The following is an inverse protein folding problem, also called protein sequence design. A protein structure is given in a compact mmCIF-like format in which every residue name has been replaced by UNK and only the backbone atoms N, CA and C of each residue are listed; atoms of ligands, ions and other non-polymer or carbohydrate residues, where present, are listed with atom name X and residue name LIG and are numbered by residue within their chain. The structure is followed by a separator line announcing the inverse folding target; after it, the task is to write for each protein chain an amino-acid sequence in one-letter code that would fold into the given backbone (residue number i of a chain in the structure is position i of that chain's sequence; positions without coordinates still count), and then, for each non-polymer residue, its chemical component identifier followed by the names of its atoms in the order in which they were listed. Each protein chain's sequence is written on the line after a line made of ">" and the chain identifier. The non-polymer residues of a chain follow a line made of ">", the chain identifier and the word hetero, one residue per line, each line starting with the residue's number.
data_IF_629411558418
#
_entry.id   IF_629411558418
#
_cell.length_a   1.000
_cell.length_b   1.000
_cell.length_c   1.000
_cell.angle_alpha   90.00
_cell.angle_beta   90.00
_cell.angle_gamma   90.00
#
_symmetry.space_group_name_H-M   'P 1'
#
loop_
_entity.id
_entity.type
_entity.pdbx_description
1 polymer ?
#
# COMPACT_ATOMS: atom_id res chain seq x y z
N UNK A 1 -12.99 -12.23 21.31
CA UNK A 1 -12.73 -11.24 22.09
C UNK A 1 -12.92 -9.92 21.22
N UNK A 2 -14.15 -9.68 22.20
CA UNK A 2 -14.68 -8.31 21.84
C UNK A 2 -13.46 -6.92 22.09
N UNK A 3 -13.12 -6.64 21.51
CA UNK A 3 -11.89 -5.26 21.17
C UNK A 3 -12.99 -3.77 21.59
N UNK A 4 -12.55 -3.60 22.99
CA UNK A 4 -13.61 -2.59 23.20
C UNK A 4 -13.57 -1.21 22.49
N UNK A 5 -14.48 -0.79 21.79
CA UNK A 5 -14.34 0.56 21.10
C UNK A 5 -13.21 1.55 21.28
N UNK A 6 -12.80 2.09 22.53
CA UNK A 6 -11.32 2.81 22.52
C UNK A 6 -10.24 2.32 22.24
N UNK A 7 -9.91 0.35 21.69
CA UNK A 7 -9.28 -0.53 21.20
C UNK A 7 -8.64 0.13 19.83
N UNK A 8 -10.21 0.21 18.84
CA UNK A 8 -9.76 0.50 17.83
C UNK A 8 -9.02 1.86 17.01
N UNK A 9 -9.55 2.62 18.00
CA UNK A 9 -8.72 3.99 17.57
C UNK A 9 -7.04 4.26 17.21
N UNK A 10 -7.02 3.23 18.43
CA UNK A 10 -5.23 2.61 18.51
C UNK A 10 -4.95 1.71 17.20
N UNK A 11 -5.38 1.69 16.70
CA UNK A 11 -5.28 0.38 15.47
C UNK A 11 -5.47 1.13 13.89
N UNK A 12 -3.97 0.86 13.55
CA UNK A 12 -3.79 1.00 12.26
C UNK A 12 -5.27 0.00 11.12
N UNK A 13 -5.74 0.76 10.35
CA UNK A 13 -6.89 -0.23 10.16
C UNK A 13 -7.41 -0.84 11.15
N UNK A 14 -8.36 -0.38 11.59
CA UNK A 14 -9.75 -1.30 12.17
C UNK A 14 -10.36 -2.16 11.61
N UNK A 15 -10.76 -3.45 11.74
CA UNK A 15 -11.72 -3.93 11.30
C UNK A 15 -12.97 -3.51 10.24
N UNK A 16 -13.74 -2.36 11.07
CA UNK A 16 -14.64 -1.84 10.66
C UNK A 16 -14.56 -0.73 9.66
N UNK A 17 -12.96 -0.24 9.34
CA UNK A 17 -12.51 0.42 8.26
C UNK A 17 -12.18 -0.39 7.09
N UNK A 18 -11.67 -1.28 6.99
CA UNK A 18 -11.47 -2.36 6.40
C UNK A 18 -12.33 -2.91 5.79
N UNK A 19 -13.92 -3.27 6.64
CA UNK A 19 -15.19 -3.54 6.03
C UNK A 19 -15.47 -2.50 5.39
N UNK A 20 -15.91 -1.50 5.45
CA UNK A 20 -16.14 0.06 4.81
C UNK A 20 -15.45 -0.16 3.04
N UNK A 21 -14.10 -0.61 3.11
CA UNK A 21 -13.22 -0.07 1.94
C UNK A 21 -13.60 -1.35 1.11
N UNK A 22 -13.56 -2.53 1.36
CA UNK A 22 -13.98 -3.65 0.81
C UNK A 22 -15.43 -3.47 0.02
N UNK A 23 -16.56 -3.06 0.45
CA UNK A 23 -17.67 -2.75 0.62
C UNK A 23 -17.60 -1.14 -0.59
N UNK A 24 -17.09 -0.56 -0.46
CA UNK A 24 -16.58 0.07 -1.49
C UNK A 24 -16.22 -0.25 -3.01
N UNK A 25 -14.89 -0.87 -2.59
CA UNK A 25 -14.10 -1.81 -3.77
C UNK A 25 -15.57 -2.49 -4.54
N UNK A 26 -16.31 -3.59 -3.72
CA UNK A 26 -17.31 -4.09 -4.37
C UNK A 26 -18.21 -3.24 -5.20
N UNK A 27 -18.84 -2.46 -4.66
CA UNK A 27 -19.88 -1.48 -4.86
C UNK A 27 -18.99 -0.70 -6.35
N UNK A 28 -18.28 -0.32 -6.57
CA UNK A 28 -17.44 0.03 -7.30
C UNK A 28 -17.09 -0.89 -8.73
N UNK A 29 -16.58 -2.41 -8.69
CA UNK A 29 -16.62 -3.07 -9.08
C UNK A 29 -18.35 -3.43 -10.00
N UNK A 30 -19.34 -3.68 -9.25
CA UNK A 30 -21.01 -3.76 -9.35
C UNK A 30 -21.07 -2.65 -10.53
N UNK A 31 -20.48 -1.57 -10.58
CA UNK A 31 -20.96 0.07 -11.22
C UNK A 31 -20.36 -0.48 -12.48
N UNK A 32 -19.08 -0.73 -12.57
CA UNK A 32 -18.40 -1.11 -13.58
C UNK A 32 -18.67 -1.80 -14.54
N UNK A 33 -19.31 -3.17 -13.73
CA UNK A 33 -19.80 -4.34 -14.57
C UNK A 33 -20.91 -4.00 -15.22
N UNK A 34 -22.00 -3.02 -14.92
CA UNK A 34 -22.98 -3.05 -15.05
C UNK A 34 -23.34 -1.74 -16.54
N UNK A 35 -21.90 -0.77 -16.74
CA UNK A 35 -21.44 -0.40 -17.66
C UNK A 35 -20.74 -1.13 -18.54
N UNK A 36 -20.30 -2.21 -18.49
CA UNK A 36 -19.58 -3.03 -19.42
C UNK A 36 -21.18 -4.12 -20.21
N UNK A 37 -21.98 -4.21 -19.54
CA UNK A 37 -23.12 -5.22 -19.92
C UNK A 37 -23.99 -4.06 -20.58
N UNK A 38 -24.47 -2.66 -20.24
CA UNK A 38 -25.05 -1.62 -20.64
C UNK A 38 -24.13 -1.52 -22.23
N UNK A 39 -23.04 -1.44 -22.28
CA UNK A 39 -21.92 -1.40 -23.32
C UNK A 39 -22.51 -2.01 -24.33
N UNK A 40 -22.27 -3.66 -23.91
CA UNK A 40 -22.31 -4.89 -24.65
C UNK A 40 -23.84 -5.49 -25.21
N UNK A 41 -24.98 -4.73 -24.45
CA UNK A 41 -26.28 -4.85 -24.88
C UNK A 41 -26.35 -3.62 -26.18
N UNK A 42 -25.79 -2.33 -26.21
CA UNK A 42 -25.61 -1.38 -27.20
C UNK A 42 -24.83 -2.05 -28.41
N UNK A 43 -23.55 -2.82 -28.45
CA UNK A 43 -22.57 -2.90 -29.32
C UNK A 43 -23.15 -4.46 -29.77
N UNK A 44 -24.13 -4.90 -29.98
CA UNK A 44 -24.89 -6.36 -30.19
C UNK A 44 -24.23 -6.98 -31.68
N UNK A 45 -24.56 -6.11 -32.51
CA UNK A 45 -23.76 -5.99 -33.41
C UNK A 45 -22.40 -6.39 -33.96
N UNK A 46 -21.24 -5.62 -33.17
CA UNK A 46 -20.16 -5.53 -33.47
C UNK A 46 -19.51 -6.58 -32.18
N UNK A 47 -19.17 -8.13 -33.25
CA UNK A 47 -18.78 -8.79 -32.38
C UNK A 47 -17.33 -9.10 -31.73
N UNK A 48 -16.01 -7.93 -32.76
CA UNK A 48 -14.75 -8.34 -32.08
C UNK A 48 -15.06 -6.84 -30.54
N UNK A 49 -15.68 -6.01 -31.24
CA UNK A 49 -16.13 -5.20 -29.60
C UNK A 49 -16.64 -5.80 -28.21
N UNK A 50 -17.74 -7.15 -29.16
CA UNK A 50 -18.21 -7.99 -27.61
C UNK A 50 -16.87 -8.80 -27.37
N UNK A 51 -16.00 -9.25 -27.88
CA UNK A 51 -14.97 -10.14 -27.72
C UNK A 51 -14.70 -9.14 -26.24
N UNK A 52 -14.03 -8.22 -26.83
CA UNK A 52 -13.30 -7.44 -26.00
C UNK A 52 -13.89 -6.91 -24.81
N UNK A 53 -15.46 -6.57 -24.81
CA UNK A 53 -15.62 -5.96 -23.38
C UNK A 53 -15.64 -7.02 -22.91
N UNK A 54 -16.41 -8.58 -22.89
CA UNK A 54 -15.93 -9.58 -22.02
C UNK A 54 -14.76 -9.78 -21.50
N UNK A 55 -13.51 -9.62 -22.10
CA UNK A 55 -12.17 -10.17 -21.62
C UNK A 55 -11.80 -8.77 -20.66
N UNK A 56 -12.15 -7.72 -21.33
CA UNK A 56 -11.77 -6.32 -20.11
C UNK A 56 -13.19 -6.70 -18.44
N UNK A 57 -14.11 -7.17 -18.82
CA UNK A 57 -14.75 -7.93 -18.08
C UNK A 57 -14.29 -8.92 -17.23
N UNK A 58 -13.90 -9.94 -17.55
CA UNK A 58 -12.73 -10.80 -17.09
C UNK A 58 -12.12 -10.61 -16.14
N UNK A 59 -11.07 -9.72 -17.10
CA UNK A 59 -10.10 -9.04 -16.28
C UNK A 59 -10.11 -8.24 -15.03
N UNK A 60 -11.18 -7.29 -15.22
CA UNK A 60 -11.48 -6.52 -13.65
C UNK A 60 -12.13 -7.17 -12.87
N UNK A 61 -12.94 -8.14 -12.84
CA UNK A 61 -13.40 -9.24 -12.02
C UNK A 61 -12.52 -10.00 -11.58
N UNK A 62 -11.22 -10.92 -12.03
CA UNK A 62 -9.87 -10.96 -11.62
C UNK A 62 -9.58 -10.52 -10.57
N UNK A 63 -8.92 -9.06 -10.99
CA UNK A 63 -8.35 -8.21 -10.67
C UNK A 63 -8.65 -7.68 -9.05
N UNK A 64 -10.00 -7.17 -9.35
CA UNK A 64 -11.04 -7.08 -8.14
C UNK A 64 -10.80 -8.26 -6.75
N UNK A 65 -10.90 -9.68 -7.47
CA UNK A 65 -11.29 -10.78 -6.22
C UNK A 65 -10.10 -10.88 -5.76
N UNK A 66 -8.37 -10.64 -6.51
CA UNK A 66 -7.48 -11.00 -6.24
C UNK A 66 -7.00 -9.93 -5.07
N UNK A 67 -7.39 -8.37 -5.33
CA UNK A 67 -7.41 -7.51 -4.45
C UNK A 67 -7.74 -7.61 -3.08
N UNK A 68 -9.43 -8.10 -3.35
CA UNK A 68 -10.16 -8.41 -2.09
C UNK A 68 -9.40 -9.68 -0.91
N UNK A 69 -9.26 -10.87 -2.03
CA UNK A 69 -7.87 -11.43 -1.14
C UNK A 69 -7.37 -11.79 -0.79
N UNK A 70 -6.30 -10.38 -0.96
CA UNK A 70 -5.12 -10.06 -0.71
C UNK A 70 -5.27 -9.44 0.76
N UNK A 71 -6.38 -8.26 -0.05
CA UNK A 71 -6.70 -7.81 1.45
C UNK A 71 -7.25 -8.31 2.73
N UNK A 72 -7.87 -9.45 2.09
CA UNK A 72 -8.43 -9.87 3.64
C UNK A 72 -7.57 -11.44 4.30
N UNK A 73 -6.61 -11.81 3.47
CA UNK A 73 -5.64 -12.56 4.22
C UNK A 73 -4.78 -11.34 5.26
N UNK A 74 -4.21 -10.40 4.80
CA UNK A 74 -3.77 -9.15 5.41
C UNK A 74 -4.62 -8.97 6.61
N UNK A 75 -5.91 -8.89 6.32
CA UNK A 75 -6.42 -8.72 8.00
C UNK A 75 -6.60 -9.52 8.76
N UNK A 76 -6.54 -10.83 8.34
CA UNK A 76 -6.70 -11.99 9.21
C UNK A 76 -6.28 -12.44 10.39
N UNK A 77 -5.16 -12.06 11.05
CA UNK A 77 -4.16 -11.97 12.18
C UNK A 77 -3.02 -10.92 12.73
N UNK A 78 -2.98 -9.71 11.31
CA UNK A 78 -1.99 -9.07 11.47
C UNK A 78 -2.60 -7.75 11.46
N UNK A 79 -2.38 -6.72 12.43
CA UNK A 79 -2.64 -5.59 13.37
C UNK A 79 -1.16 -4.96 13.48
N UNK A 80 -0.99 -3.41 13.24
CA UNK A 80 -0.50 -2.56 13.56
C UNK A 80 -1.34 -1.68 14.83
N UNK A 81 -0.57 -1.64 16.02
CA UNK A 81 -1.28 -1.06 17.32
C UNK A 81 -0.53 -0.04 17.92
N UNK A 82 -0.68 1.25 17.81
CA UNK A 82 0.45 2.83 18.10
C UNK A 82 -0.31 2.90 19.77
N UNK A 83 0.49 2.83 20.55
CA UNK A 83 0.43 3.39 22.10
C UNK A 83 1.45 4.18 22.02
N UNK A 84 1.36 4.88 23.31
CA UNK A 84 1.75 6.48 23.57
C UNK A 84 3.59 6.15 23.76
N UNK A 85 3.99 4.92 24.35
CA UNK A 85 4.63 3.75 24.33
C UNK A 85 5.73 3.65 23.50
N UNK A 86 4.85 2.85 22.89
CA UNK A 86 4.96 1.68 21.81
C UNK A 86 4.18 1.17 20.81
N UNK A 87 4.96 1.24 19.77
CA UNK A 87 4.28 -0.04 18.65
C UNK A 87 4.30 -1.25 18.88
N UNK A 88 3.11 -1.91 18.68
CA UNK A 88 2.30 -3.65 18.92
C UNK A 88 2.36 -3.82 18.00
N UNK A 89 2.95 -4.79 17.07
CA UNK A 89 2.97 -5.43 16.25
C UNK A 89 2.20 -7.13 16.46
N UNK A 90 1.15 -6.82 16.10
CA UNK A 90 0.22 -8.32 16.09
C UNK A 90 0.39 -9.46 15.14
N UNK A 91 0.46 -10.27 15.18
CA UNK A 91 0.76 -11.73 14.28
C UNK A 91 0.18 -12.94 14.39
N UNK A 92 0.40 -13.46 13.38
CA UNK A 92 -0.04 -14.93 13.78
C UNK A 92 0.54 -15.89 14.37
N UNK A 93 1.83 -15.61 14.89
CA UNK A 93 3.09 -15.72 15.62
C UNK A 93 3.67 -15.50 17.00
N UNK A 94 2.59 -14.34 17.27
CA UNK A 94 2.28 -13.07 18.66
C UNK A 94 2.29 -11.75 18.67
N UNK A 95 2.64 -11.63 19.47
CA UNK A 95 2.82 -10.08 19.82
C UNK A 95 4.12 -9.26 19.89
N UNK A 96 4.64 -8.66 18.93
CA UNK A 96 5.78 -7.60 19.11
C UNK A 96 5.81 -6.00 19.72
N UNK A 97 5.85 -6.21 20.71
CA UNK A 97 6.22 -5.09 21.91
C UNK A 97 7.29 -4.32 21.34
N UNK A 98 7.55 -2.92 20.58
CA UNK A 98 8.97 -2.19 20.55
C UNK A 98 8.71 -1.00 21.14
N UNK A 99 9.45 -0.25 21.79
CA UNK A 99 9.60 1.31 22.63
C UNK A 99 9.86 1.86 21.59
N UNK A 100 8.54 2.86 21.50
CA UNK A 100 8.70 4.13 20.15
C UNK A 100 10.30 4.96 20.43
N UNK A 101 10.99 4.82 21.93
CA UNK A 101 12.15 5.38 22.10
C UNK A 101 13.36 5.29 21.68
N UNK A 102 13.15 3.29 21.37
CA UNK A 102 14.37 2.89 20.95
C UNK A 102 14.30 2.76 19.45
N UNK A 103 13.72 3.25 18.80
CA UNK A 103 13.24 3.57 17.08
C UNK A 103 13.92 4.90 16.95
N UNK A 104 15.01 4.91 16.35
CA UNK A 104 16.14 5.70 15.81
C UNK A 104 15.36 6.15 14.23
N UNK A 105 15.28 5.70 13.80
CA UNK A 105 15.28 5.41 12.16
C UNK A 105 14.44 4.37 11.56
N UNK A 106 13.16 5.06 10.86
CA UNK A 106 12.52 4.29 9.97
C UNK A 106 12.90 4.37 8.64
N UNK A 107 13.43 3.53 7.93
CA UNK A 107 13.36 3.78 6.53
C UNK A 107 12.66 2.36 5.61
N UNK A 108 12.35 3.42 4.27
CA UNK A 108 11.51 2.80 3.53
C UNK A 108 12.33 2.09 2.70
N UNK A 109 12.07 0.63 2.59
CA UNK A 109 13.57 0.18 1.46
C UNK A 109 12.62 -0.51 0.70
N UNK A 110 13.10 -0.88 -0.88
CA UNK A 110 12.87 -1.85 -1.62
C UNK A 110 14.17 -2.93 -2.09
N UNK A 111 14.79 -3.37 -0.98
CA UNK A 111 15.89 -3.90 -1.16
C UNK A 111 15.43 -5.76 -1.73
N UNK A 112 15.90 -5.50 -2.95
CA UNK A 112 15.99 -7.16 -3.53
C UNK A 112 14.41 -7.55 -4.18
N UNK A 113 13.62 -7.49 -4.76
CA UNK A 113 12.41 -7.97 -5.28
C UNK A 113 11.84 -8.84 -4.54
N UNK A 114 12.42 -8.92 -3.32
CA UNK A 114 11.47 -10.00 -2.21
C UNK A 114 10.86 -9.60 -0.89
N UNK A 115 11.53 -8.49 -0.67
CA UNK A 115 10.78 -7.43 0.87
C UNK A 115 11.00 -6.05 0.66
N UNK A 116 9.50 -5.56 0.38
CA UNK A 116 9.69 -4.02 0.23
C UNK A 116 8.64 -3.86 1.46
N UNK A 117 9.17 -3.15 2.38
CA UNK A 117 8.48 -2.36 3.60
C UNK A 117 9.41 -1.02 4.33
N UNK A 118 8.33 -0.90 5.54
CA UNK A 118 9.20 0.02 6.43
C UNK A 118 10.17 -0.96 7.57
N UNK A 119 11.46 -0.51 7.39
CA UNK A 119 11.78 -1.33 8.30
C UNK A 119 12.70 -0.02 9.56
N UNK A 120 12.56 -0.59 10.38
CA UNK A 120 12.95 0.19 11.86
C UNK A 120 13.95 -0.15 12.72
N UNK A 121 15.25 0.84 12.91
CA UNK A 121 16.25 0.81 13.17
C UNK A 121 16.64 1.59 14.86
N UNK A 122 17.42 1.10 15.52
CA UNK A 122 17.84 1.70 16.53
C UNK A 122 18.97 2.65 16.12
N UNK A 123 19.55 3.26 17.48
CA UNK A 123 20.58 4.10 17.59
C UNK A 123 22.05 3.38 16.74
N UNK A 124 22.44 2.25 17.21
CA UNK A 124 23.23 1.02 16.70
C UNK A 124 22.67 0.56 15.17
N UNK A 125 22.07 0.92 14.46
CA UNK A 125 21.58 0.52 13.19
C UNK A 125 20.84 -0.89 13.11
N UNK A 126 20.73 -1.65 14.23
CA UNK A 126 20.15 -2.97 14.95
C UNK A 126 18.97 -2.66 14.51
N UNK A 127 18.78 -3.69 13.66
CA UNK A 127 16.71 -3.93 13.14
C UNK A 127 15.79 -4.33 14.45
N UNK A 128 15.33 -3.11 14.48
CA UNK A 128 13.68 -3.99 15.92
C UNK A 128 12.76 -4.61 14.96
N UNK A 129 12.46 -4.11 14.12
CA UNK A 129 11.12 -5.00 13.13
C UNK A 129 11.23 -4.34 11.78
N UNK A 130 10.59 -4.93 10.99
CA UNK A 130 10.31 -4.73 9.31
C UNK A 130 8.59 -5.23 9.30
N UNK A 131 8.18 -3.90 8.91
CA UNK A 131 6.57 -3.80 8.31
C UNK A 131 6.91 -4.27 7.27
N UNK A 132 6.50 -5.53 6.74
CA UNK A 132 6.35 -6.05 5.44
C UNK A 132 5.05 -5.48 4.41
N UNK A 133 5.01 -5.83 2.93
CA UNK A 133 3.91 -6.04 2.40
C UNK A 133 2.72 -6.48 2.85
N UNK A 134 3.05 -7.49 4.15
CA UNK A 134 1.36 -7.87 4.67
C UNK A 134 0.69 -6.98 5.78
N UNK A 135 1.90 -6.17 5.88
CA UNK A 135 1.10 -4.96 7.33
C UNK A 135 0.93 -3.74 6.24
N UNK A 136 1.64 -3.51 5.39
CA UNK A 136 1.98 -2.27 4.66
C UNK A 136 2.62 -2.21 3.43
N UNK A 137 1.35 -2.36 2.61
CA UNK A 137 0.97 -2.93 1.11
C UNK A 137 2.00 -2.36 0.04
N UNK A 138 2.66 -0.41 0.29
CA UNK A 138 3.44 0.04 -0.56
C UNK A 138 3.75 1.12 0.21
N UNK A 139 4.86 2.11 -0.43
CA UNK A 139 5.24 2.90 0.22
C UNK A 139 4.23 4.38 0.83
N UNK A 140 2.70 4.46 -0.02
CA UNK A 140 1.86 5.42 0.24
C UNK A 140 1.11 4.70 1.29
N UNK A 141 0.99 3.62 1.85
CA UNK A 141 -0.20 3.34 3.01
C UNK A 141 1.31 3.86 4.12
N UNK A 142 2.64 3.29 3.54
CA UNK A 142 3.21 3.73 5.03
C UNK A 142 3.49 4.98 5.20
N UNK A 143 3.10 5.81 4.46
CA UNK A 143 3.29 7.67 4.28
C UNK A 143 2.21 7.57 5.29
N UNK A 144 0.91 7.17 4.86
CA UNK A 144 -0.20 7.21 5.49
C UNK A 144 -0.71 6.38 7.03
N UNK A 145 0.03 5.54 7.22
CA UNK A 145 0.65 4.91 8.51
C UNK A 145 1.47 6.05 9.18
N UNK A 146 2.20 6.41 8.76
CA UNK A 146 2.99 7.40 9.68
C UNK A 146 2.33 8.91 9.83
N UNK A 147 1.38 9.22 8.82
CA UNK A 147 1.16 10.47 8.95
C UNK A 147 -0.36 10.15 10.01
N UNK A 148 -1.10 9.46 10.20
CA UNK A 148 -1.97 8.92 10.99
C UNK A 148 -1.55 8.41 12.30
N UNK A 149 -0.34 7.92 12.53
CA UNK A 149 0.62 7.77 13.76
C UNK A 149 0.76 8.82 14.26
N UNK A 150 1.66 9.84 13.66
CA UNK A 150 1.95 10.96 13.73
C UNK A 150 0.46 12.21 14.12
N UNK A 151 -0.73 12.15 14.09
CA UNK A 151 -1.86 12.51 14.37
C UNK A 151 -2.54 11.73 15.52
N UNK A 152 -2.37 10.72 16.61
CA UNK A 152 -2.36 10.06 17.29
C UNK A 152 -1.27 10.74 18.83
N UNK A 153 0.11 10.48 18.07
CA UNK A 153 1.40 10.23 19.32
C UNK A 153 2.11 11.09 18.50
N UNK A 154 3.28 11.53 19.16
CA UNK A 154 4.67 12.75 18.97
C UNK A 154 5.60 11.02 18.76
N UNK A 155 5.93 11.06 17.53
CA UNK A 155 6.65 10.10 17.07
C UNK A 155 8.54 10.54 16.80
N UNK A 156 8.97 10.44 18.00
CA UNK A 156 10.42 10.78 18.19
C UNK A 156 11.57 10.50 16.79
N UNK A 157 11.39 9.60 16.16
CA UNK A 157 12.23 8.86 15.13
C UNK A 157 12.09 9.30 13.86
N UNK A 158 13.01 9.83 12.81
CA UNK A 158 13.04 10.35 11.69
C UNK A 158 12.46 9.23 10.86
N UNK A 159 12.17 9.41 9.80
CA UNK A 159 11.45 8.66 8.60
C UNK A 159 12.23 9.11 7.31
N UNK A 160 12.92 8.16 6.94
CA UNK A 160 13.89 8.17 5.48
C UNK A 160 12.84 7.15 4.50
N UNK A 161 13.07 8.09 3.71
CA UNK A 161 12.01 7.94 2.41
C UNK A 161 12.74 7.59 1.12
N UNK A 162 12.58 6.77 0.24
CA UNK A 162 13.70 6.70 -0.89
C UNK A 162 13.50 8.08 -1.52
N UNK A 163 14.64 8.47 -2.03
CA UNK A 163 14.32 10.06 -2.52
C UNK A 163 14.03 9.52 -4.30
N UNK A 164 13.11 10.20 -4.31
CA UNK A 164 12.46 10.13 -5.38
C UNK A 164 13.80 9.92 -6.86
N UNK A 165 14.05 8.63 -7.64
CA UNK A 165 14.94 8.92 -8.34
C UNK A 165 14.87 10.21 -9.36
N UNK A 166 16.16 11.09 -9.51
CA UNK A 166 15.35 12.07 -10.01
C UNK A 166 15.35 11.18 -11.26
N UNK A 167 14.39 11.61 -12.64
CA UNK A 167 14.27 11.13 -13.16
C UNK A 167 15.34 11.65 -14.23
N UNK A 168 16.44 10.68 -15.05
CA UNK A 168 16.96 10.77 -15.97
C UNK A 168 16.24 12.02 -17.45
N UNK A 169 16.54 13.19 -16.60
CA UNK A 169 16.05 14.08 -17.65
C UNK A 169 17.24 14.50 -18.90
N UNK A 170 16.71 13.87 -20.03
CA UNK A 170 16.77 13.58 -21.32
C UNK A 170 18.09 14.57 -21.55
N UNK A 171 18.98 14.20 -20.98
CA UNK A 171 20.46 14.57 -21.82
C UNK A 171 20.74 13.87 -22.97
N UNK A 172 20.19 13.53 -23.58
CA UNK A 172 19.88 13.20 -25.26
C UNK A 172 19.06 14.46 -25.68
N UNK A 173 19.84 15.11 -25.62
CA UNK A 173 19.21 16.62 -26.79
C UNK A 173 20.30 17.92 -27.28
N UNK A 174 21.67 17.54 -26.62
CA UNK A 174 22.54 18.38 -27.07
C UNK A 174 23.62 17.72 -27.47
N UNK A 175 24.19 16.59 -28.00
CA UNK A 175 25.09 15.94 -28.74
C UNK A 175 24.94 15.82 -30.11
N UNK A 176 23.67 16.12 -30.70
CA UNK A 176 22.93 16.31 -32.02
C UNK A 176 23.52 17.57 -32.94
N UNK A 177 23.43 18.73 -31.98
CA UNK A 177 23.98 20.25 -32.61
C UNK A 177 25.31 20.72 -33.24
N UNK A 178 26.41 20.04 -32.53
CA UNK A 178 27.67 20.29 -32.59
C UNK A 178 27.85 19.01 -33.71
N UNK A 179 27.73 18.63 -34.54
CA UNK A 179 27.85 18.07 -36.17
C UNK A 179 27.78 18.87 -37.10
N UNK A 180 27.23 19.91 -36.81
CA UNK A 180 26.54 20.49 -37.88
C UNK A 180 27.22 22.26 -38.01
N UNK A 181 28.62 22.48 -37.35
CA UNK A 181 29.36 23.68 -37.34
C UNK A 181 30.40 23.63 -37.95
N UNK A 182 30.70 21.92 -38.49
CA UNK A 182 32.55 22.24 -39.08
C UNK A 182 32.06 21.57 -40.55
N UNK A 183 31.47 22.43 -41.58
CA UNK A 183 31.74 22.09 -43.10
C UNK A 183 31.22 23.49 -43.78
#
# INVERSE_FOLDING_TARGET
>A
MATTKYEEHRLWLPPHRLRRYQTTKIFFAIIVGAIFVLWLFIQWSNLPIRLLSILLLIITIWTTTISIMRDARRCRNRQIEINPDALVLAGPTGRIRIKLTDIAVAQWKDETHQTTGLWLYDQQHRLLAHLDQNLLADESEARSFLGWARGQIHLPFQVMWPSRCPQPHNHIQNLTDERHRTS
#
